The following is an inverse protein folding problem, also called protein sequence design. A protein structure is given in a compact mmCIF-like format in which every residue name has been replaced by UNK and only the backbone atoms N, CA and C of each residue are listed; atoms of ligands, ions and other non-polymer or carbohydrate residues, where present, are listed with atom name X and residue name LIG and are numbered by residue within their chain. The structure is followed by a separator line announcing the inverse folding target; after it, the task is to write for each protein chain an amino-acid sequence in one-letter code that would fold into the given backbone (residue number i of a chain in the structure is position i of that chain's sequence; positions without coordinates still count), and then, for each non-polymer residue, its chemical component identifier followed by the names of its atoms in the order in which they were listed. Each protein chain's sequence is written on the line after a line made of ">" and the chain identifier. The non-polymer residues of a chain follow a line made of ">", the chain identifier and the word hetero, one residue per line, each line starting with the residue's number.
data_IF_289945578054
#
_entry.id   IF_289945578054
#
_cell.length_a   1.000
_cell.length_b   1.000
_cell.length_c   1.000
_cell.angle_alpha   90.00
_cell.angle_beta   90.00
_cell.angle_gamma   90.00
#
_symmetry.space_group_name_H-M   'P 1'
#
loop_
_entity.id
_entity.type
_entity.pdbx_description
1 polymer ?
#
# COMPACT_ATOMS: atom_id res chain seq x y z
N UNK A 1 -20.52 -14.90 11.77
CA UNK A 1 -19.45 -14.29 11.96
C UNK A 1 -18.55 -14.82 11.27
N UNK A 2 -17.85 -14.68 10.74
CA UNK A 2 -16.82 -15.58 9.73
C UNK A 2 -15.10 -14.57 10.09
N UNK A 3 -14.81 -15.18 11.08
CA UNK A 3 -13.32 -15.17 11.29
C UNK A 3 -12.44 -15.50 10.28
N UNK A 4 -12.13 -14.63 9.50
CA UNK A 4 -10.77 -13.94 8.23
C UNK A 4 -10.06 -15.20 9.01
N UNK A 5 -9.06 -15.28 8.13
CA UNK A 5 -7.51 -15.98 8.99
C UNK A 5 -6.31 -14.62 8.84
N UNK A 6 -6.29 -14.43 10.30
CA UNK A 6 -4.95 -13.25 10.47
C UNK A 6 -3.89 -13.18 9.50
N UNK A 7 -3.70 -14.19 8.69
CA UNK A 7 -2.35 -14.40 8.63
C UNK A 7 -1.76 -14.29 6.99
N UNK A 8 -1.83 -12.86 6.72
CA UNK A 8 -1.40 -12.27 5.14
C UNK A 8 -1.11 -10.83 5.46
N UNK A 9 -0.16 -10.44 5.67
CA UNK A 9 -0.74 -8.62 5.33
C UNK A 9 -1.28 -8.15 4.68
N UNK A 10 -2.42 -7.39 5.61
CA UNK A 10 -3.31 -6.89 4.99
C UNK A 10 -3.08 -5.87 3.78
N UNK A 11 -3.60 -6.45 2.48
CA UNK A 11 -2.66 -5.74 1.09
C UNK A 11 -3.73 -4.46 1.24
N UNK A 12 -4.95 -4.29 1.09
CA UNK A 12 -5.87 -3.25 1.20
C UNK A 12 -4.99 -1.97 1.91
N UNK A 13 -4.80 -2.64 3.47
CA UNK A 13 -4.43 -1.70 4.68
C UNK A 13 -3.08 -0.85 3.94
N UNK A 14 -1.88 -1.90 3.43
CA UNK A 14 -1.05 -1.49 2.74
C UNK A 14 -0.93 -0.73 1.86
N UNK A 15 -1.84 -0.58 0.52
CA UNK A 15 -2.06 -0.07 0.06
C UNK A 15 -2.26 1.31 0.26
N UNK A 16 -3.34 1.68 1.11
CA UNK A 16 -4.09 2.57 1.28
C UNK A 16 -2.85 3.30 1.95
N UNK A 17 -2.20 2.82 2.88
CA UNK A 17 -1.18 3.41 3.93
C UNK A 17 -0.13 4.19 3.17
N UNK A 18 0.33 3.62 1.75
CA UNK A 18 1.48 3.41 0.90
C UNK A 18 0.85 4.83 -0.13
N UNK A 19 -0.14 4.96 -0.43
CA UNK A 19 -1.14 5.68 -1.08
C UNK A 19 -1.17 7.27 -0.26
N UNK A 20 -1.59 7.32 0.81
CA UNK A 20 -1.26 8.36 1.52
C UNK A 20 -0.18 8.43 2.16
N UNK A 21 1.06 8.44 2.13
CA UNK A 21 2.03 8.93 2.41
C UNK A 21 3.20 9.21 1.64
N UNK A 22 2.20 8.55 0.35
CA UNK A 22 2.72 9.38 -1.28
C UNK A 22 1.91 10.62 -1.46
N UNK A 23 0.68 11.41 -1.05
CA UNK A 23 -0.40 11.99 -0.88
C UNK A 23 0.59 13.31 -0.20
N UNK A 24 0.59 12.37 1.31
CA UNK A 24 1.54 13.45 2.07
C UNK A 24 2.69 14.12 1.23
N UNK A 25 3.63 13.28 0.33
CA UNK A 25 4.55 14.27 -0.10
C UNK A 25 4.35 14.96 -1.04
N UNK A 26 2.97 14.34 -2.29
CA UNK A 26 2.71 15.29 -3.22
C UNK A 26 2.61 16.86 -2.29
N UNK A 27 1.45 16.55 -1.18
CA UNK A 27 1.15 18.01 -0.84
C UNK A 27 1.84 19.28 0.03
N UNK A 28 3.20 18.45 -0.17
CA UNK A 28 4.55 19.22 0.48
C UNK A 28 4.40 19.37 2.00
N UNK A 29 3.34 18.21 2.69
CA UNK A 29 3.69 18.41 4.27
C UNK A 29 4.56 17.39 4.70
N UNK A 30 5.50 16.59 3.66
CA UNK A 30 6.63 15.81 4.55
C UNK A 30 7.92 16.64 3.23
N UNK A 31 8.83 17.21 4.15
CA UNK A 31 9.63 17.91 3.02
C UNK A 31 10.83 17.08 3.36
N UNK A 32 10.59 16.07 4.09
CA UNK A 32 12.03 15.11 4.42
C UNK A 32 12.42 13.82 3.18
N UNK A 33 10.97 13.54 3.20
CA UNK A 33 10.96 12.36 2.11
C UNK A 33 11.89 12.51 1.14
N UNK A 34 12.89 11.61 0.88
CA UNK A 34 13.64 11.43 -0.24
C UNK A 34 13.48 10.49 -1.34
N UNK A 35 13.69 10.99 -2.39
CA UNK A 35 13.29 9.96 -3.53
C UNK A 35 13.16 8.58 -3.60
N UNK A 36 14.12 8.30 -3.18
CA UNK A 36 14.83 6.68 -3.03
C UNK A 36 13.51 5.56 -1.51
N UNK A 37 13.18 6.77 -1.07
CA UNK A 37 12.32 6.54 0.41
C UNK A 37 10.67 6.77 -0.53
N UNK A 38 10.34 7.53 -1.67
CA UNK A 38 9.23 7.88 -2.31
C UNK A 38 9.10 6.20 -3.82
N UNK A 39 10.08 5.78 -3.99
CA UNK A 39 10.46 5.03 -4.28
C UNK A 39 9.98 3.33 -4.16
N UNK A 40 10.34 3.41 -2.58
CA UNK A 40 9.89 2.04 -1.84
C UNK A 40 8.25 2.48 -1.72
N UNK A 41 7.89 3.54 -1.20
CA UNK A 41 6.62 3.20 -1.08
C UNK A 41 6.04 2.82 -2.38
N UNK A 42 5.97 3.71 -3.64
CA UNK A 42 5.60 2.94 -4.55
C UNK A 42 5.19 1.94 -5.17
N UNK A 43 6.71 1.32 -4.90
CA UNK A 43 6.92 -0.21 -5.01
C UNK A 43 5.88 -1.07 -4.21
N UNK A 44 5.49 -0.79 -2.92
CA UNK A 44 4.45 -0.75 -2.20
C UNK A 44 3.78 -1.12 -2.57
N UNK A 45 3.03 0.05 -2.73
CA UNK A 45 1.57 0.04 -3.54
C UNK A 45 1.47 -1.10 -4.17
N UNK A 46 2.63 -0.80 -5.43
CA UNK A 46 2.24 -1.69 -6.83
C UNK A 46 1.72 -3.40 -6.32
N UNK A 47 2.72 -3.64 -5.51
CA UNK A 47 2.60 -5.28 -4.79
C UNK A 47 1.60 -5.10 -3.69
N UNK A 48 1.37 -4.53 -3.36
CA UNK A 48 -0.54 -4.64 -2.57
C UNK A 48 -1.52 -4.34 -3.57
N UNK A 49 -1.21 -3.99 -4.55
CA UNK A 49 -2.36 -3.93 -5.49
C UNK A 49 -2.33 -5.67 -6.58
N UNK A 50 -1.13 -5.51 -7.34
CA UNK A 50 -0.87 -7.41 -7.45
C UNK A 50 -1.31 -8.52 -6.83
N UNK A 51 -1.26 -8.59 -5.48
CA UNK A 51 -1.77 -9.45 -4.42
C UNK A 51 -3.21 -9.23 -4.33
N UNK A 52 -3.88 -7.72 -4.46
CA UNK A 52 -5.43 -7.24 -4.23
C UNK A 52 -6.31 -8.35 -6.10
N UNK A 53 -5.12 -7.68 -6.97
CA UNK A 53 -5.90 -8.16 -8.26
C UNK A 53 -6.16 -9.70 -8.37
N UNK A 54 -4.79 -10.08 -7.64
CA UNK A 54 -5.14 -11.86 -7.70
C UNK A 54 -5.77 -12.19 -6.66
N UNK A 55 -6.21 -11.84 -6.20
CA UNK A 55 -7.48 -12.55 -5.08
C UNK A 55 -8.64 -11.99 -5.38
N UNK A 56 -8.99 -10.83 -5.99
CA UNK A 56 -9.93 -10.89 -6.58
C UNK A 56 -10.33 -11.32 -7.57
N UNK A 57 -9.76 -12.06 -8.31
CA UNK A 57 -9.41 -12.56 -10.03
C UNK A 57 -9.82 -14.47 -9.34
N UNK A 58 -9.70 -14.66 -7.87
CA UNK A 58 -9.66 -16.29 -7.22
C UNK A 58 -11.22 -16.27 -6.96
N UNK A 59 -12.16 -15.49 -6.69
CA UNK A 59 -13.48 -15.03 -6.30
C UNK A 59 -14.68 -15.49 -7.45
#
# INVERSE_FOLDING_TARGET
>A
MVTQPFDSKNPWALRDMAERLLEVNQRSLCQSANQKMLEKIQAIALEAEGIIENLEFRI
#
